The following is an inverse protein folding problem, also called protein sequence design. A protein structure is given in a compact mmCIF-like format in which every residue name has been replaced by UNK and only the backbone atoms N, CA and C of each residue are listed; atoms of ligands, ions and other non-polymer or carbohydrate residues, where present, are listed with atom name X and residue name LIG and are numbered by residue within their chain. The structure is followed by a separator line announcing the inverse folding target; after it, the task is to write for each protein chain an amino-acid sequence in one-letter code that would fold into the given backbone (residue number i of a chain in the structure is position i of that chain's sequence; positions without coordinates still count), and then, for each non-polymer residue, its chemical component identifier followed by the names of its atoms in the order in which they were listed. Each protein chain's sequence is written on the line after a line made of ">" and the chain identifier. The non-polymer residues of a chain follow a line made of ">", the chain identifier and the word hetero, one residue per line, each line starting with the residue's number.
data_IF_384982155278
#
_entry.id   IF_384982155278
#
_cell.length_a   1.000
_cell.length_b   1.000
_cell.length_c   1.000
_cell.angle_alpha   90.00
_cell.angle_beta   90.00
_cell.angle_gamma   90.00
#
_symmetry.space_group_name_H-M   'P 1'
#
loop_
_entity.id
_entity.type
_entity.pdbx_description
1 polymer ?
#
# COMPACT_ATOMS: atom_id res chain seq x y z
N UNK A 1 14.37 -29.37 -54.79
CA UNK A 1 15.01 -30.35 -53.79
C UNK A 1 14.51 -29.66 -52.64
N UNK A 2 13.78 -30.83 -51.94
CA UNK A 2 13.30 -30.43 -50.61
C UNK A 2 14.18 -30.33 -49.52
N UNK A 3 14.29 -29.78 -48.50
CA UNK A 3 15.24 -29.94 -47.23
C UNK A 3 15.18 -30.83 -46.77
N UNK A 4 16.41 -31.84 -46.41
CA UNK A 4 16.06 -33.15 -45.73
C UNK A 4 15.74 -33.10 -44.50
N UNK A 5 15.09 -34.14 -44.33
CA UNK A 5 14.56 -34.46 -42.76
C UNK A 5 15.10 -34.52 -41.70
N UNK A 6 16.82 -34.78 -41.85
CA UNK A 6 17.44 -34.81 -40.74
C UNK A 6 18.04 -33.33 -40.43
N UNK A 7 17.33 -32.09 -41.24
CA UNK A 7 17.91 -30.69 -40.78
C UNK A 7 17.34 -30.76 -40.07
N UNK A 8 15.70 -30.70 -40.18
CA UNK A 8 14.38 -30.98 -38.95
C UNK A 8 14.65 -31.49 -37.78
N UNK A 9 15.38 -32.37 -37.84
CA UNK A 9 15.90 -32.98 -36.50
C UNK A 9 17.14 -32.29 -35.28
N UNK A 10 17.61 -31.87 -36.51
CA UNK A 10 18.45 -30.75 -36.01
C UNK A 10 18.34 -29.92 -35.56
N UNK A 11 17.57 -29.01 -35.94
CA UNK A 11 16.57 -27.49 -35.66
C UNK A 11 15.98 -27.81 -34.23
N UNK A 12 15.38 -29.16 -34.42
CA UNK A 12 14.18 -29.71 -33.42
C UNK A 12 15.19 -29.90 -32.23
N UNK A 13 16.16 -30.81 -32.25
CA UNK A 13 17.38 -30.78 -31.01
C UNK A 13 18.10 -29.65 -30.28
N UNK A 14 18.62 -28.46 -31.60
CA UNK A 14 19.12 -27.20 -31.19
C UNK A 14 17.78 -26.35 -30.21
N UNK A 15 16.61 -26.28 -30.62
CA UNK A 15 15.48 -25.66 -29.80
C UNK A 15 15.01 -26.45 -28.69
N UNK A 16 15.08 -27.53 -28.25
CA UNK A 16 14.83 -28.29 -27.34
C UNK A 16 15.98 -27.98 -25.99
N UNK A 17 17.50 -28.53 -26.64
CA UNK A 17 18.00 -28.22 -25.49
C UNK A 17 18.34 -26.32 -25.31
N UNK A 18 18.12 -25.95 -25.97
CA UNK A 18 17.77 -23.68 -26.21
C UNK A 18 16.33 -23.73 -25.04
N UNK A 19 15.11 -24.19 -25.95
CA UNK A 19 14.39 -24.49 -24.17
C UNK A 19 14.13 -25.12 -22.75
N UNK A 20 15.16 -26.06 -22.81
CA UNK A 20 15.19 -26.77 -21.59
C UNK A 20 16.48 -25.64 -20.47
N UNK A 21 17.70 -25.18 -21.68
CA UNK A 21 18.41 -24.28 -20.55
C UNK A 21 17.74 -23.02 -20.39
N UNK A 22 16.90 -22.40 -21.20
CA UNK A 22 16.44 -21.02 -20.85
C UNK A 22 15.30 -21.33 -19.39
N UNK A 23 14.21 -22.20 -19.90
CA UNK A 23 13.82 -23.36 -18.64
C UNK A 23 13.70 -23.10 -17.42
N UNK A 24 15.21 -23.77 -17.15
CA UNK A 24 16.53 -23.93 -16.03
C UNK A 24 16.48 -22.76 -14.95
N UNK A 25 17.00 -21.89 -16.36
CA UNK A 25 17.90 -20.63 -16.08
C UNK A 25 16.36 -19.70 -14.98
N UNK A 26 15.25 -19.85 -15.60
CA UNK A 26 13.88 -19.46 -14.92
C UNK A 26 13.67 -19.76 -14.10
N UNK A 27 14.08 -21.18 -13.57
CA UNK A 27 13.96 -22.09 -12.31
C UNK A 27 14.88 -21.54 -11.51
N UNK A 28 15.93 -21.26 -11.54
CA UNK A 28 16.92 -20.88 -11.00
C UNK A 28 17.17 -19.40 -10.25
N UNK A 29 16.09 -18.58 -10.87
CA UNK A 29 16.15 -17.09 -10.94
C UNK A 29 14.38 -17.05 -9.91
N UNK A 30 13.70 -17.69 -10.00
CA UNK A 30 12.73 -17.78 -8.94
C UNK A 30 12.91 -18.61 -8.13
N UNK A 31 13.23 -19.91 -8.07
CA UNK A 31 14.13 -20.54 -6.67
C UNK A 31 14.94 -19.26 -5.39
N UNK A 32 15.86 -18.69 -6.44
CA UNK A 32 16.77 -17.40 -5.41
C UNK A 32 15.79 -16.14 -5.05
N UNK A 33 14.80 -16.10 -5.64
CA UNK A 33 13.97 -14.86 -5.08
C UNK A 33 13.16 -15.43 -3.65
N UNK A 34 12.18 -16.93 -4.36
CA UNK A 34 12.15 -17.25 -2.90
C UNK A 34 12.75 -18.05 -1.37
N UNK A 35 13.80 -18.10 -2.44
CA UNK A 35 14.95 -18.21 -1.14
C UNK A 35 15.26 -16.97 -0.04
N UNK A 36 15.32 -15.86 -0.91
CA UNK A 36 15.75 -14.81 -0.52
C UNK A 36 14.60 -13.71 0.67
N UNK A 37 13.36 -14.32 0.00
CA UNK A 37 12.10 -13.41 0.39
C UNK A 37 11.84 -14.24 2.07
N UNK A 38 12.02 -15.40 1.42
CA UNK A 38 12.15 -16.98 2.86
C UNK A 38 13.19 -16.00 3.83
N UNK A 39 14.26 -16.28 3.59
CA UNK A 39 15.12 -15.50 4.80
C UNK A 39 14.85 -14.20 5.36
N UNK A 40 14.54 -13.24 4.42
CA UNK A 40 13.96 -11.94 5.08
C UNK A 40 13.27 -11.77 5.82
N UNK A 41 12.06 -12.84 5.68
CA UNK A 41 10.85 -13.09 6.50
C UNK A 41 11.35 -13.90 8.39
N UNK A 42 12.25 -14.58 7.95
CA UNK A 42 12.80 -15.37 8.57
C UNK A 42 13.49 -14.43 9.83
N UNK A 43 14.94 -13.63 9.48
CA UNK A 43 15.57 -12.44 9.56
C UNK A 43 14.06 -11.14 11.00
N UNK A 44 13.20 -11.64 10.21
CA UNK A 44 12.36 -10.57 10.82
C UNK A 44 11.74 -11.10 11.86
N UNK A 45 11.49 -12.35 11.95
CA UNK A 45 10.73 -13.32 12.58
C UNK A 45 9.57 -13.18 11.99
N UNK A 46 8.88 -12.92 10.88
CA UNK A 46 7.65 -13.06 10.04
C UNK A 46 7.58 -14.06 9.61
N UNK A 47 6.32 -14.32 8.96
CA UNK A 47 5.93 -15.97 8.17
C UNK A 47 6.03 -15.58 6.93
N UNK A 48 6.25 -16.79 5.58
CA UNK A 48 6.57 -16.80 4.95
C UNK A 48 5.66 -17.59 4.57
N UNK A 49 5.18 -17.52 3.22
CA UNK A 49 3.99 -18.75 2.63
C UNK A 49 4.45 -18.66 1.27
N UNK A 50 4.62 -19.93 0.86
CA UNK A 50 4.78 -20.03 -0.94
C UNK A 50 3.96 -18.91 -2.00
N UNK A 51 2.47 -19.61 -1.62
CA UNK A 51 1.53 -19.67 -2.17
C UNK A 51 0.04 -18.76 -1.65
N UNK A 52 -0.93 -18.10 -1.53
CA UNK A 52 -2.21 -18.06 -1.01
C UNK A 52 -2.95 -17.18 -2.51
N UNK A 53 -3.59 -18.12 -2.87
CA UNK A 53 -4.77 -17.29 -3.82
C UNK A 53 -5.68 -16.66 -3.26
N UNK A 54 -6.19 -16.53 -1.83
CA UNK A 54 -7.19 -16.28 -1.48
C UNK A 54 -6.81 -14.15 -0.79
N UNK A 55 -5.84 -14.42 -0.47
CA UNK A 55 -4.85 -13.09 -0.29
C UNK A 55 -5.82 -11.86 -1.01
N UNK A 56 -5.42 -11.59 -2.41
CA UNK A 56 -5.53 -10.50 -3.15
C UNK A 56 -7.51 -10.47 -3.34
N UNK A 57 -8.24 -10.96 -3.29
CA UNK A 57 -9.42 -11.60 -3.19
C UNK A 57 -9.79 -10.37 -2.15
N UNK A 58 -9.11 -9.97 -1.55
CA UNK A 58 -9.98 -9.02 -0.08
C UNK A 58 -10.00 -7.64 -0.91
N UNK A 59 -9.04 -7.10 -2.45
CA UNK A 59 -9.23 -6.05 -2.76
C UNK A 59 -9.63 -6.07 -3.96
N UNK A 60 -9.78 -4.77 -4.83
CA UNK A 60 -10.22 -4.95 -6.11
C UNK A 60 -9.76 -3.55 -6.49
N UNK A 61 -9.24 -2.48 -5.75
CA UNK A 61 -8.21 -1.08 -6.35
C UNK A 61 -6.72 -1.80 -6.97
N UNK A 62 -6.12 -0.45 -7.04
CA UNK A 62 -5.07 0.24 -7.61
C UNK A 62 -4.44 -1.51 -8.51
N UNK A 63 -3.24 -2.28 -8.29
CA UNK A 63 -3.03 -2.60 -9.10
C UNK A 63 -2.99 -4.19 -8.99
N UNK A 64 -4.39 -4.22 -7.88
CA UNK A 64 -5.19 -5.63 -7.93
C UNK A 64 -5.64 -5.86 -9.04
N UNK A 65 -6.89 -4.90 -9.16
CA UNK A 65 -7.54 -4.52 -10.20
C UNK A 65 -7.16 -4.34 -11.37
N UNK A 66 -6.29 -3.79 -11.83
CA UNK A 66 -5.42 -3.07 -12.95
C UNK A 66 -4.76 -4.85 -13.94
N UNK A 67 -4.07 -5.68 -13.09
CA UNK A 67 -3.16 -6.74 -13.82
C UNK A 67 -4.61 -7.76 -13.57
N UNK A 68 -5.74 -7.69 -12.58
CA UNK A 68 -6.48 -9.18 -12.70
C UNK A 68 -5.79 -10.27 -11.40
N UNK A 69 -5.34 -9.72 -10.47
CA UNK A 69 -4.34 -10.98 -9.84
C UNK A 69 -5.50 -12.26 -9.60
N UNK A 70 -4.79 -13.18 -10.21
CA UNK A 70 -5.40 -14.06 -9.55
C UNK A 70 -5.26 -15.07 -8.46
N UNK A 71 -3.88 -14.69 -7.87
CA UNK A 71 -3.58 -15.28 -6.82
C UNK A 71 -2.21 -14.39 -6.46
N UNK A 72 -1.77 -14.52 -4.80
CA UNK A 72 -0.51 -14.39 -4.19
C UNK A 72 0.75 -15.17 -4.19
N UNK A 73 2.10 -14.91 -4.81
CA UNK A 73 3.20 -15.92 -4.41
C UNK A 73 4.16 -15.19 -3.42
N UNK A 74 5.13 -16.09 -2.68
CA UNK A 74 6.50 -15.16 -1.99
C UNK A 74 5.80 -14.20 -0.77
N UNK A 75 4.29 -14.51 -0.15
CA UNK A 75 3.97 -14.06 0.75
C UNK A 75 4.73 -14.04 1.94
N UNK A 76 4.60 -12.54 2.65
CA UNK A 76 5.57 -12.54 3.75
C UNK A 76 4.09 -11.75 4.42
N UNK A 77 4.09 -12.34 5.94
CA UNK A 77 3.18 -11.72 6.85
C UNK A 77 3.54 -11.29 7.88
N UNK A 78 3.64 -10.20 8.77
CA UNK A 78 4.55 -9.66 9.78
C UNK A 78 3.76 -8.19 9.94
N UNK A 79 4.85 -7.64 10.72
CA UNK A 79 4.25 -6.64 11.53
C UNK A 79 4.87 -5.40 12.01
N UNK A 80 4.91 -4.06 11.15
CA UNK A 80 5.47 -3.23 11.07
C UNK A 80 5.27 -2.36 12.13
N UNK A 81 6.69 -0.99 12.49
CA UNK A 81 6.31 0.11 13.99
C UNK A 81 5.86 1.22 12.94
N UNK A 82 4.78 2.03 13.26
CA UNK A 82 4.32 3.52 12.96
C UNK A 82 4.35 4.18 13.97
N UNK A 83 4.41 5.46 14.13
CA UNK A 83 4.36 6.51 15.11
C UNK A 83 2.86 5.87 16.22
N UNK A 84 1.97 5.12 15.59
CA UNK A 84 0.52 4.49 16.82
C UNK A 84 1.23 3.48 17.07
N UNK A 85 2.09 2.72 16.81
CA UNK A 85 2.31 1.48 16.93
C UNK A 85 2.90 0.25 16.12
N UNK A 86 1.80 -1.31 16.41
CA UNK A 86 2.70 -1.82 15.66
C UNK A 86 1.39 -2.47 15.09
N UNK A 87 1.79 -2.04 13.18
CA UNK A 87 0.46 -2.35 12.42
C UNK A 87 1.10 -3.91 11.83
N UNK A 88 -0.19 -4.64 11.32
CA UNK A 88 0.28 -6.00 10.19
C UNK A 88 0.68 -4.99 8.91
N UNK A 89 1.28 -6.22 8.62
CA UNK A 89 1.66 -5.64 7.12
C UNK A 89 1.77 -7.21 6.52
N UNK A 90 1.33 -6.84 5.06
CA UNK A 90 2.41 -7.98 3.77
C UNK A 90 2.38 -7.49 3.16
N UNK A 91 3.31 -8.69 2.31
CA UNK A 91 4.27 -8.27 1.26
C UNK A 91 3.99 -9.63 0.43
N UNK A 92 3.87 -9.59 -0.92
CA UNK A 92 3.70 -10.34 -2.07
C UNK A 92 3.66 -10.01 -3.56
N UNK A 93 3.79 -11.09 -3.94
CA UNK A 93 4.03 -10.87 -5.66
C UNK A 93 3.13 -11.70 -6.16
N UNK A 94 2.27 -10.33 -7.33
CA UNK A 94 0.79 -10.57 -7.78
C UNK A 94 1.28 -11.33 -8.91
N UNK A 95 0.35 -13.06 -9.22
CA UNK A 95 0.13 -13.83 -10.07
C UNK A 95 -0.83 -13.52 -11.16
N UNK A 96 -0.48 -12.89 -12.24
CA UNK A 96 -2.01 -12.73 -13.03
C UNK A 96 -0.97 -13.59 -14.09
N UNK A 97 -2.11 -13.92 -15.43
CA UNK A 97 -1.43 -15.16 -16.83
C UNK A 97 -0.46 -14.98 -16.45
N UNK A 98 0.07 -16.23 -15.47
CA UNK A 98 1.12 -17.00 -15.03
C UNK A 98 2.79 -16.04 -14.72
N UNK A 99 2.60 -14.72 -14.90
CA UNK A 99 3.65 -13.76 -15.12
C UNK A 99 3.42 -13.38 -13.69
N UNK A 100 4.57 -12.35 -12.97
CA UNK A 100 4.35 -11.60 -11.98
C UNK A 100 4.76 -9.85 -12.50
N UNK A 101 3.49 -9.55 -11.99
CA UNK A 101 3.39 -8.32 -12.99
C UNK A 101 4.13 -7.25 -11.82
N UNK A 102 3.89 -7.26 -10.49
CA UNK A 102 4.03 -6.59 -9.29
C UNK A 102 4.45 -7.08 -8.37
N UNK A 103 4.68 -6.57 -7.23
CA UNK A 103 5.16 -6.56 -5.74
C UNK A 103 4.32 -6.24 -5.07
N UNK A 104 3.58 -6.54 -4.06
CA UNK A 104 2.35 -5.63 -3.19
C UNK A 104 2.90 -5.49 -1.76
N UNK A 105 2.86 -4.06 -0.96
CA UNK A 105 3.27 -3.93 0.40
C UNK A 105 1.85 -3.17 1.05
N UNK A 106 1.54 -3.78 2.07
CA UNK A 106 0.57 -3.56 2.32
C UNK A 106 0.60 -3.29 3.96
N UNK A 107 -0.09 -2.17 4.35
CA UNK A 107 0.19 -1.59 5.54
C UNK A 107 -1.36 -1.64 6.29
N UNK A 108 -2.03 -2.11 7.22
CA UNK A 108 -3.14 -2.17 7.93
C UNK A 108 -3.31 -0.75 8.67
N UNK A 109 -4.25 -0.06 8.34
CA UNK A 109 -4.93 0.72 9.16
C UNK A 109 -6.01 0.10 10.94
N UNK A 110 -6.26 0.99 11.49
CA UNK A 110 -6.94 0.27 12.79
C UNK A 110 -8.66 0.83 12.35
N UNK A 111 -8.50 1.66 11.47
CA UNK A 111 -10.25 1.70 10.98
C UNK A 111 -10.42 1.24 9.53
N UNK A 112 -11.73 0.95 9.18
CA UNK A 112 -11.86 0.59 7.66
C UNK A 112 -12.30 2.45 7.33
N UNK A 113 -11.99 2.68 6.08
CA UNK A 113 -11.73 3.61 5.05
C UNK A 113 -12.95 3.36 4.04
N UNK A 114 -13.77 4.25 4.32
CA UNK A 114 -15.37 4.50 3.52
C UNK A 114 -15.00 4.77 1.66
N UNK A 115 -14.09 4.87 1.43
CA UNK A 115 -13.46 6.05 0.09
C UNK A 115 -12.22 4.57 -0.43
N UNK A 116 -12.36 3.90 -1.24
CA UNK A 116 -11.52 4.05 -2.04
C UNK A 116 -10.40 5.25 -2.87
N UNK A 117 -9.61 5.03 -2.72
CA UNK A 117 -8.56 5.94 -3.17
C UNK A 117 -7.44 5.67 -4.18
N UNK A 118 -7.00 6.05 -5.03
CA UNK A 118 -5.36 5.63 -5.82
C UNK A 118 -4.71 6.67 -6.08
N UNK A 119 -4.03 6.36 -5.61
CA UNK A 119 -2.57 7.29 -6.68
C UNK A 119 -1.46 7.38 -7.20
N UNK A 120 -1.79 7.35 -8.60
CA UNK A 120 -1.25 6.73 -9.72
C UNK A 120 -0.32 7.63 -9.72
N UNK A 121 1.24 6.79 -10.36
CA UNK A 121 2.42 7.48 -10.95
C UNK A 121 1.94 7.95 -12.32
N UNK A 122 2.29 9.38 -12.87
CA UNK A 122 1.96 10.06 -14.28
C UNK A 122 2.54 9.80 -15.50
N UNK A 123 3.74 8.45 -15.07
CA UNK A 123 4.68 7.74 -15.69
C UNK A 123 3.66 6.61 -16.35
N UNK A 124 2.85 5.55 -15.42
CA UNK A 124 2.49 4.32 -15.74
C UNK A 124 1.14 4.40 -16.23
N UNK A 125 0.83 3.44 -17.24
CA UNK A 125 -0.29 3.76 -17.96
C UNK A 125 -1.67 2.70 -16.80
N UNK A 126 -2.57 3.77 -16.30
CA UNK A 126 -3.56 3.02 -15.23
C UNK A 126 -4.48 2.49 -15.90
N UNK A 127 -5.19 3.27 -17.53
CA UNK A 127 -6.85 2.90 -17.88
C UNK A 127 -6.95 1.44 -17.78
N UNK A 128 -8.23 0.79 -16.93
CA UNK A 128 -8.97 0.08 -17.27
C UNK A 128 -10.41 0.00 -17.35
N UNK A 129 -10.74 -1.23 -17.22
CA UNK A 129 -12.42 -0.74 -17.77
C UNK A 129 -13.61 0.08 -17.00
N UNK A 130 -13.00 -0.60 -15.35
CA UNK A 130 -13.75 0.02 -14.38
C UNK A 130 -12.87 0.96 -13.73
N UNK A 131 -12.64 1.95 -13.79
CA UNK A 131 -11.46 2.92 -13.55
C UNK A 131 -12.22 4.27 -12.62
N UNK A 132 -11.83 4.29 -11.25
CA UNK A 132 -12.88 4.62 -10.45
C UNK A 132 -12.89 6.59 -10.70
N UNK A 133 -13.56 7.44 -10.14
CA UNK A 133 -13.25 9.01 -10.86
C UNK A 133 -12.28 9.65 -10.48
N UNK A 134 -11.85 10.40 -11.84
CA UNK A 134 -10.42 11.09 -11.73
C UNK A 134 -11.00 12.78 -10.39
N UNK A 135 -10.33 12.20 -9.62
CA UNK A 135 -10.13 13.69 -8.86
C UNK A 135 -9.56 14.70 -9.11
N UNK A 136 -8.17 14.29 -9.74
CA UNK A 136 -7.16 15.74 -10.24
C UNK A 136 -5.45 15.36 -9.37
N UNK A 137 -4.47 15.53 -9.94
CA UNK A 137 -3.16 15.53 -9.49
C UNK A 137 -3.28 15.72 -8.06
N UNK A 138 -2.30 14.71 -7.44
CA UNK A 138 -1.95 14.90 -6.14
C UNK A 138 -0.09 14.63 -5.98
N UNK A 139 0.52 15.63 -5.96
CA UNK A 139 2.12 15.91 -6.17
C UNK A 139 2.41 15.31 -7.58
N UNK A 140 2.96 14.34 -7.58
CA UNK A 140 3.44 13.81 -8.78
C UNK A 140 2.43 12.48 -9.32
N UNK A 141 1.55 12.72 -8.88
CA UNK A 141 0.55 11.42 -8.83
C UNK A 141 -0.88 12.13 -9.30
N UNK A 142 -1.65 11.12 -10.15
CA UNK A 142 -2.78 11.43 -10.30
C UNK A 142 -3.85 10.21 -9.55
N UNK A 143 -4.73 11.22 -8.73
CA UNK A 143 -6.21 10.50 -7.84
C UNK A 143 -7.31 10.08 -8.12
N UNK A 144 -7.92 8.93 -8.23
CA UNK A 144 -8.49 8.54 -8.80
C UNK A 144 -9.44 7.82 -7.33
N UNK A 145 -10.84 8.00 -7.30
CA UNK A 145 -11.80 7.69 -5.93
C UNK A 145 -12.66 7.21 -6.35
N UNK A 146 -13.80 6.33 -5.84
CA UNK A 146 -15.12 5.46 -5.95
C UNK A 146 -15.71 7.13 -5.42
N UNK A 147 -15.47 7.82 -4.21
CA UNK A 147 -16.33 9.14 -3.69
C UNK A 147 -15.11 10.57 -3.46
N UNK A 148 -15.11 10.87 -4.95
CA UNK A 148 -14.38 12.31 -4.89
C UNK A 148 -14.99 13.16 -3.50
N UNK A 149 -15.81 13.65 -3.20
CA UNK A 149 -16.48 14.32 -2.10
C UNK A 149 -15.58 13.74 -0.75
N UNK A 150 -15.99 12.88 -0.41
CA UNK A 150 -15.19 12.19 0.46
C UNK A 150 -13.11 11.81 0.34
N UNK A 151 -12.87 11.33 -1.14
CA UNK A 151 -11.66 11.16 -1.08
C UNK A 151 -10.90 13.09 -0.87
N UNK A 152 -11.66 14.01 -1.50
CA UNK A 152 -11.09 15.13 -1.34
C UNK A 152 -10.83 15.95 -0.01
N UNK A 153 -11.29 15.31 1.22
CA UNK A 153 -11.60 16.04 2.56
C UNK A 153 -10.26 14.73 2.75
N UNK A 154 -9.61 14.07 2.34
CA UNK A 154 -8.63 13.02 2.65
C UNK A 154 -7.32 13.75 2.80
N UNK A 155 -7.42 14.18 0.89
CA UNK A 155 -6.09 14.50 0.38
C UNK A 155 -5.62 15.78 1.20
N UNK A 156 -5.05 15.96 1.80
CA UNK A 156 -4.06 16.90 3.27
C UNK A 156 -2.61 16.80 2.30
N UNK A 157 -1.77 18.27 2.34
CA UNK A 157 -0.58 18.13 2.90
C UNK A 157 0.16 17.25 3.08
N UNK A 158 0.42 16.93 3.74
CA UNK A 158 0.96 15.39 4.65
C UNK A 158 0.96 14.42 3.83
N UNK A 159 -0.07 14.14 2.96
CA UNK A 159 -0.59 13.00 2.55
C UNK A 159 -0.15 13.37 0.79
N UNK A 160 0.36 14.86 0.27
CA UNK A 160 0.28 14.91 -1.08
C UNK A 160 2.23 14.26 -1.11
N UNK A 161 2.66 14.74 0.23
CA UNK A 161 4.37 15.48 0.97
C UNK A 161 4.49 13.68 0.85
N UNK A 162 3.89 12.82 1.14
CA UNK A 162 4.48 11.42 2.05
C UNK A 162 4.22 10.91 0.36
N UNK A 163 3.14 10.70 -0.73
CA UNK A 163 2.57 10.45 -1.59
C UNK A 163 3.79 10.50 -2.71
N UNK A 164 4.45 12.15 -2.82
CA UNK A 164 5.90 12.13 -3.64
C UNK A 164 6.83 11.08 -2.67
N UNK A 165 7.04 11.07 -1.74
CA UNK A 165 8.66 10.25 -0.93
C UNK A 165 8.33 9.01 -1.51
N UNK A 166 7.04 8.52 -1.80
CA UNK A 166 7.08 7.17 -2.30
C UNK A 166 8.43 6.71 -3.52
N UNK A 167 8.10 7.88 -4.33
CA UNK A 167 9.72 8.04 -5.19
C UNK A 167 8.90 7.14 -6.90
N UNK A 168 9.20 7.06 -7.46
CA UNK A 168 9.02 7.16 -9.20
C UNK A 168 8.79 5.45 -9.64
N UNK A 169 9.50 4.52 -8.60
CA UNK A 169 9.03 3.10 -8.73
C UNK A 169 7.97 2.56 -8.74
N UNK A 170 7.04 3.07 -7.47
CA UNK A 170 6.06 2.89 -6.87
C UNK A 170 5.08 3.36 -7.65
N UNK A 171 4.26 2.23 -8.37
CA UNK A 171 3.72 2.75 -10.09
C UNK A 171 2.13 2.80 -9.13
N UNK A 172 1.61 2.43 -8.41
CA UNK A 172 0.20 3.10 -7.56
C UNK A 172 0.52 2.63 -6.35
N UNK A 173 -0.12 3.60 -5.49
CA UNK A 173 -0.47 3.50 -3.68
C UNK A 173 -2.10 3.77 -3.85
N UNK A 174 -2.48 2.88 -3.41
CA UNK A 174 -4.06 3.05 -3.14
C UNK A 174 -4.16 2.70 -1.40
N UNK A 175 -5.58 3.44 -1.13
CA UNK A 175 -6.34 2.82 0.50
C UNK A 175 -7.72 2.17 -0.15
N UNK A 176 -7.62 1.03 0.50
CA UNK A 176 -8.74 0.35 0.05
C UNK A 176 -9.19 -0.23 2.06
N UNK A 177 -10.85 -0.27 2.41
CA UNK A 177 -10.89 -0.80 3.31
C UNK A 177 -10.17 -0.39 4.47
N UNK A 178 -9.20 -1.13 4.97
CA UNK A 178 -8.57 -1.16 6.08
C UNK A 178 -6.80 -1.17 6.29
N UNK A 179 -6.79 -0.83 4.80
CA UNK A 179 -5.44 -1.76 4.30
C UNK A 179 -4.64 0.20 3.17
N UNK A 180 -3.37 0.42 3.25
CA UNK A 180 -2.48 1.32 2.55
C UNK A 180 -1.60 0.22 2.14
N UNK A 181 -2.01 0.32 1.10
CA UNK A 181 -1.08 -0.51 -0.12
C UNK A 181 -0.54 0.17 -1.34
N UNK A 182 0.55 -0.06 -1.53
CA UNK A 182 1.48 0.26 -2.99
C UNK A 182 1.90 -1.27 -3.78
N UNK A 183 2.20 -0.88 -4.85
CA UNK A 183 2.46 -1.65 -5.83
C UNK A 183 4.19 -1.23 -6.21
N UNK A 184 5.22 -1.91 -6.42
CA UNK A 184 6.54 -1.95 -7.09
C UNK A 184 6.70 -3.02 -7.78
N UNK A 185 7.64 -2.54 -8.69
CA UNK A 185 8.28 -3.44 -9.94
C UNK A 185 8.69 -4.95 -9.62
N UNK A 186 8.27 -5.73 -10.26
CA UNK A 186 8.70 -7.03 -9.83
C UNK A 186 10.63 -7.12 -9.70
N UNK A 187 10.77 -8.08 -9.15
CA UNK A 187 12.43 -8.43 -8.38
C UNK A 187 12.93 -7.32 -7.45
N UNK A 188 11.97 -6.41 -6.63
CA UNK A 188 12.65 -5.21 -5.93
C UNK A 188 12.90 -6.46 -4.45
N UNK A 189 14.40 -5.77 -4.35
CA UNK A 189 15.05 -6.22 -3.03
C UNK A 189 14.35 -5.92 -1.37
N UNK A 190 15.16 -6.40 -0.84
CA UNK A 190 14.34 -6.60 1.06
C UNK A 190 14.43 -5.22 1.36
N UNK A 191 15.75 -4.67 0.97
CA UNK A 191 15.80 -2.82 1.61
C UNK A 191 15.13 -1.83 0.84
N UNK A 192 14.90 -1.76 -0.59
CA UNK A 192 13.63 -1.30 -0.90
C UNK A 192 12.29 -1.77 -0.34
N UNK A 193 12.02 -2.58 -0.04
CA UNK A 193 10.53 -3.30 0.67
C UNK A 193 10.51 -2.75 2.06
N UNK A 194 11.85 -2.77 3.05
CA UNK A 194 11.33 -2.45 4.15
C UNK A 194 11.91 -0.63 3.95
N UNK A 195 12.26 0.20 3.14
CA UNK A 195 11.88 1.57 2.87
C UNK A 195 10.29 2.01 2.42
N UNK A 196 9.68 1.01 1.43
CA UNK A 196 8.05 0.95 1.23
C UNK A 196 7.30 1.15 2.12
N UNK A 197 7.97 -0.07 3.08
CA UNK A 197 7.01 -0.31 4.83
C UNK A 197 6.98 1.08 5.75
N UNK A 198 8.31 1.75 5.47
CA UNK A 198 8.30 2.85 6.71
C UNK A 198 7.65 3.60 5.61
N UNK A 199 7.51 3.98 4.04
CA UNK A 199 6.97 5.43 3.38
C UNK A 199 5.27 4.63 3.42
N UNK A 200 5.00 3.85 3.38
CA UNK A 200 3.31 3.62 3.50
C UNK A 200 2.79 3.31 5.29
N UNK A 201 3.80 3.18 6.04
CA UNK A 201 3.32 3.40 7.66
C UNK A 201 3.41 5.21 8.06
N UNK A 202 3.99 6.01 7.23
CA UNK A 202 3.80 7.09 7.08
C UNK A 202 2.34 7.97 6.55
N UNK A 203 2.60 6.84 5.65
CA UNK A 203 0.64 7.04 5.01
C UNK A 203 -0.18 6.78 5.61
N UNK A 204 0.33 6.06 6.36
CA UNK A 204 -1.35 4.97 7.16
C UNK A 204 -1.26 5.92 8.36
N UNK A 205 0.08 6.48 9.10
CA UNK A 205 -0.17 7.19 10.37
C UNK A 205 -1.04 8.58 10.00
N UNK A 206 -0.81 9.39 8.24
CA UNK A 206 -1.42 10.39 8.30
C UNK A 206 -3.07 10.51 7.89
N UNK A 207 -3.41 9.00 7.28
CA UNK A 207 -4.80 8.76 6.46
C UNK A 207 -6.00 7.99 8.26
N UNK A 208 -4.71 7.93 9.09
CA UNK A 208 -5.49 6.86 10.35
C UNK A 208 -4.74 7.48 11.47
N UNK A 209 -4.75 8.40 11.45
CA UNK A 209 -4.06 9.29 12.95
C UNK A 209 -5.00 9.07 13.90
N UNK A 210 -3.93 8.27 14.96
CA UNK A 210 -4.34 7.84 16.46
C UNK A 210 -4.72 8.95 16.88
N UNK A 211 -6.53 8.77 17.64
CA UNK A 211 -8.01 9.73 17.96
C UNK A 211 -6.96 9.40 19.80
N UNK A 212 -6.48 10.40 20.23
CA UNK A 212 -6.26 10.22 21.35
C UNK A 212 -7.06 10.85 22.19
N UNK A 213 -7.89 11.74 21.41
CA UNK A 213 -9.23 12.42 21.84
C UNK A 213 -10.67 11.86 22.35
N UNK A 214 -10.96 10.66 22.33
CA UNK A 214 -12.25 10.44 22.50
C UNK A 214 -12.20 10.04 24.14
N UNK A 215 -11.88 10.33 24.86
CA UNK A 215 -11.76 10.28 26.67
C UNK A 215 -11.06 11.61 27.45
N UNK A 216 -11.48 12.95 27.03
CA UNK A 216 -11.51 14.13 27.96
C UNK A 216 -13.28 14.13 28.31
N UNK A 217 -13.57 13.91 29.48
CA UNK A 217 -14.87 14.29 30.07
C UNK A 217 -14.70 15.97 29.76
N UNK A 218 -15.63 16.16 29.21
CA UNK A 218 -15.98 18.21 29.01
C UNK A 218 -16.14 17.99 30.70
N UNK A 219 -15.47 19.15 31.48
CA UNK A 219 -15.87 19.45 32.61
C UNK A 219 -16.19 20.70 31.87
N UNK A 220 -17.11 20.55 31.35
CA UNK A 220 -17.86 21.92 31.11
C UNK A 220 -19.18 22.06 31.56
N UNK A 221 -19.04 23.10 32.88
CA UNK A 221 -20.10 24.34 33.02
C UNK A 221 -21.57 24.27 32.99
N UNK A 222 -21.75 23.97 34.26
CA UNK A 222 -23.51 23.61 34.06
C UNK A 222 -24.11 23.81 36.02
N UNK A 223 -23.82 24.94 36.69
CA UNK A 223 -24.54 25.12 37.08
C UNK A 223 -23.75 26.60 38.07
N UNK A 224 -24.95 27.88 37.49
CA UNK A 224 -26.32 27.99 37.79
C UNK A 224 -26.23 29.43 38.33
N UNK A 225 -26.07 30.31 38.17
CA UNK A 225 -26.09 31.91 38.95
C UNK A 225 -26.95 32.07 39.20
N UNK A 226 -27.26 33.13 40.58
CA UNK A 226 -28.32 34.06 40.52
C UNK A 226 -27.34 35.72 41.24
N UNK A 227 -27.57 36.89 40.69
CA UNK A 227 -26.78 37.77 41.37
C UNK A 227 -27.96 38.76 42.33
N UNK A 228 -27.03 39.60 43.00
CA UNK A 228 -27.80 40.23 44.51
C UNK A 228 -26.28 40.73 45.38
N UNK A 229 -26.24 42.44 45.42
CA UNK A 229 -25.59 43.09 46.74
C UNK A 229 -24.62 43.64 46.95
N UNK A 230 -24.01 44.67 46.48
CA UNK A 230 -23.91 45.92 46.65
C UNK A 230 -22.89 46.04 48.02
N UNK A 231 -21.43 46.65 47.64
CA UNK A 231 -20.60 47.30 47.74
C UNK A 231 -19.40 48.74 47.64
N UNK A 232 -19.63 48.95 46.77
CA UNK A 232 -18.14 50.12 46.87
C UNK A 232 -18.68 51.43 47.18
N UNK A 233 -18.37 51.54 47.88
CA UNK A 233 -18.29 53.43 48.35
C UNK A 233 -16.82 53.59 49.34
N UNK A 234 -15.88 54.13 48.99
CA UNK A 234 -14.45 54.97 49.41
C UNK A 234 -15.31 55.99 50.15
N UNK A 235 -13.82 56.27 51.11
CA UNK A 235 -13.86 57.55 51.66
C UNK A 235 -14.55 58.55 52.58
N UNK A 236 -13.55 59.05 53.78
CA UNK A 236 -14.51 59.64 55.13
C UNK A 236 -13.10 59.98 56.15
N UNK A 237 -12.54 60.68 55.73
CA UNK A 237 -11.40 61.13 56.59
C UNK A 237 -12.27 62.04 57.95
N UNK A 238 -11.27 62.45 58.76
CA UNK A 238 -12.14 63.44 60.13
C UNK A 238 -12.80 62.68 60.99
N UNK A 239 -12.62 63.04 62.20
CA UNK A 239 -12.06 63.37 63.29
C UNK A 239 -10.83 63.05 64.69
#
# INVERSE_FOLDING_TARGET
>A
MGIPAWIWFVIAAVAAVAGLALLTADRARESSRNRERARWAELRGWQYVEEDERLPRQWTGGAIGYFGAQGAVNVVAGSTFTSDGRRPVFVFDIEADNVIPAVIVAVRCNRVHPVLLELWLASVPFQRAEMPELLGPVGQRYAFADDVTSARAMVSQDLVDAADALGGDVGVAWLEGEWVLASVAPNVGPSRLERLLRDLGEIADIVDPFDDDVQRPSLASGVGGSPQGDAKAEDGSAD
#
